data_IF_196006510774
#
_entry.id   IF_196006510774
#
_cell.length_a   1.000
_cell.length_b   1.000
_cell.length_c   1.000
_cell.angle_alpha   90.00
_cell.angle_beta   90.00
_cell.angle_gamma   90.00
#
_symmetry.space_group_name_H-M   'P 1'
#
loop_
_entity.id
_entity.type
_entity.pdbx_description
1 polymer ?
#
# COMPACT_ATOMS: atom_id res chain seq x y z
N UNK A 1 -19.53 -23.03 13.58
CA UNK A 1 -18.39 -22.96 12.44
C UNK A 1 -18.03 -21.13 11.67
N UNK A 2 -17.29 -21.58 10.69
CA UNK A 2 -16.35 -20.14 10.83
C UNK A 2 -17.64 -19.04 10.06
N UNK A 3 -17.99 -17.86 10.05
CA UNK A 3 -18.61 -16.94 8.83
C UNK A 3 -18.13 -16.83 7.73
N UNK A 4 -16.84 -16.92 7.52
CA UNK A 4 -16.26 -17.46 6.33
C UNK A 4 -15.00 -18.18 6.37
N UNK A 5 -15.10 -18.79 4.85
CA UNK A 5 -13.69 -19.65 4.64
C UNK A 5 -13.32 -19.04 3.18
N UNK A 6 -11.60 -18.99 3.63
CA UNK A 6 -11.18 -18.48 2.43
C UNK A 6 -10.02 -19.46 2.14
N UNK A 7 -9.68 -19.87 0.76
CA UNK A 7 -8.68 -20.20 0.00
C UNK A 7 -7.77 -19.83 -0.16
N UNK A 8 -6.94 -19.81 -0.38
CA UNK A 8 -5.72 -19.26 -1.05
C UNK A 8 -4.29 -19.97 -1.58
N UNK A 9 -3.95 -19.65 -2.86
CA UNK A 9 -2.62 -20.13 -3.94
C UNK A 9 -1.71 -18.92 -4.31
N UNK A 10 -0.43 -19.07 -4.79
CA UNK A 10 -0.15 -18.41 -4.88
C UNK A 10 1.75 -19.06 -5.80
N UNK A 11 1.93 -18.43 -6.86
CA UNK A 11 3.52 -19.05 -7.20
C UNK A 11 3.44 -18.18 -8.52
N UNK A 12 4.84 -18.17 -9.26
CA UNK A 12 5.62 -18.12 -9.66
C UNK A 12 6.10 -18.84 -10.89
N UNK A 13 6.59 -18.61 -11.97
CA UNK A 13 7.77 -19.36 -12.94
C UNK A 13 7.83 -17.99 -13.89
N UNK A 14 9.50 -18.14 -14.10
CA UNK A 14 10.17 -18.58 -13.22
C UNK A 14 10.32 -17.94 -11.87
N UNK A 15 11.25 -18.41 -10.96
CA UNK A 15 10.93 -17.92 -9.56
C UNK A 15 12.38 -17.47 -9.26
N UNK A 16 12.50 -15.78 -9.23
CA UNK A 16 11.50 -14.81 -9.20
C UNK A 16 11.40 -15.02 -10.59
N UNK A 17 10.54 -14.13 -10.92
CA UNK A 17 9.52 -13.79 -12.46
C UNK A 17 7.88 -13.44 -12.62
N UNK A 18 7.34 -13.65 -13.33
CA UNK A 18 6.19 -13.06 -13.37
C UNK A 18 5.18 -14.49 -12.40
N UNK A 19 4.30 -13.89 -11.38
CA UNK A 19 3.65 -14.29 -10.69
C UNK A 19 2.10 -13.92 -10.46
N UNK A 20 1.35 -15.11 -9.86
CA UNK A 20 -0.01 -14.83 -9.94
C UNK A 20 -0.68 -15.36 -8.03
N UNK A 21 -1.31 -14.97 -7.91
CA UNK A 21 -2.04 -15.13 -6.66
C UNK A 21 -3.95 -15.36 -6.80
N UNK A 22 -4.01 -16.39 -6.30
CA UNK A 22 -6.17 -16.44 -6.50
C UNK A 22 -6.48 -16.70 -4.92
N UNK A 23 -7.17 -15.76 -4.61
CA UNK A 23 -8.45 -16.47 -3.31
C UNK A 23 -9.70 -16.58 -3.77
N UNK A 24 -10.42 -17.65 -3.14
CA UNK A 24 -11.73 -17.39 -3.29
C UNK A 24 -12.33 -17.40 -1.56
N UNK A 25 -13.06 -16.76 -1.64
CA UNK A 25 -13.92 -16.52 -0.49
C UNK A 25 -15.20 -17.02 -0.13
N UNK A 26 -15.64 -17.83 0.61
CA UNK A 26 -17.07 -18.35 1.06
C UNK A 26 -17.96 -18.14 2.12
N UNK A 27 -19.08 -17.57 1.99
CA UNK A 27 -19.53 -17.66 3.05
C UNK A 27 -20.53 -19.07 4.01
N UNK A 28 -20.16 -19.11 5.18
CA UNK A 28 -20.32 -20.24 5.91
C UNK A 28 -22.00 -21.19 5.69
N UNK A 29 -22.80 -20.04 5.19
CA UNK A 29 -24.28 -20.51 5.38
C UNK A 29 -24.30 -20.77 4.02
N UNK A 30 -23.93 -20.05 3.24
CA UNK A 30 -24.60 -20.09 1.62
C UNK A 30 -23.31 -20.54 0.54
N UNK A 31 -22.78 -21.38 0.58
CA UNK A 31 -22.36 -21.88 -0.73
C UNK A 31 -22.56 -21.09 -2.15
N UNK A 32 -23.63 -20.79 -2.37
CA UNK A 32 -23.85 -19.54 -3.29
C UNK A 32 -23.42 -18.37 -3.91
N UNK A 33 -22.65 -17.77 -2.56
CA UNK A 33 -22.18 -16.42 -2.76
C UNK A 33 -20.63 -16.92 -2.87
N UNK A 34 -19.76 -16.86 -3.85
CA UNK A 34 -18.20 -17.44 -3.84
C UNK A 34 -18.11 -16.17 -4.55
N UNK A 35 -17.22 -15.17 -4.04
CA UNK A 35 -16.08 -14.64 -4.58
C UNK A 35 -14.76 -15.09 -4.79
N UNK A 36 -14.59 -14.95 -5.77
CA UNK A 36 -12.77 -14.80 -6.39
C UNK A 36 -12.12 -13.89 -6.80
N UNK A 37 -10.63 -13.49 -6.22
CA UNK A 37 -9.86 -12.60 -6.41
C UNK A 37 -8.51 -13.09 -6.91
N UNK A 38 -8.17 -12.56 -7.69
CA UNK A 38 -6.83 -12.92 -7.99
C UNK A 38 -5.84 -11.54 -8.84
N UNK A 39 -4.75 -11.66 -9.15
CA UNK A 39 -3.88 -10.76 -9.35
C UNK A 39 -2.45 -11.08 -9.83
N UNK A 40 -1.68 -10.19 -10.68
CA UNK A 40 -0.34 -10.77 -11.42
C UNK A 40 0.47 -10.20 -10.82
N UNK A 41 1.91 -10.51 -10.43
CA UNK A 41 3.28 -9.52 -10.45
C UNK A 41 3.91 -9.53 -11.30
N UNK A 42 4.64 -8.56 -12.10
CA UNK A 42 5.62 -8.90 -13.08
C UNK A 42 7.44 -9.62 -12.59
N UNK A 43 7.46 -8.73 -11.42
CA UNK A 43 8.89 -9.58 -10.85
C UNK A 43 8.38 -9.65 -9.47
N UNK A 44 8.27 -10.79 -9.32
CA UNK A 44 7.87 -11.89 -7.90
C UNK A 44 8.27 -13.01 -7.13
N UNK A 45 8.35 -13.41 -6.42
CA UNK A 45 8.47 -14.78 -5.63
C UNK A 45 6.95 -15.78 -5.77
N UNK A 46 7.12 -17.22 -5.50
CA UNK A 46 6.12 -17.80 -5.64
C UNK A 46 5.56 -17.34 -3.77
N UNK A 47 6.71 -17.55 -2.48
CA UNK A 47 6.33 -17.03 -1.13
C UNK A 47 5.77 -15.54 -1.02
N UNK A 48 5.64 -14.75 -2.01
CA UNK A 48 5.41 -13.06 -1.76
C UNK A 48 3.80 -13.73 -2.17
N UNK A 49 3.83 -14.29 -3.51
CA UNK A 49 2.26 -14.72 -4.37
C UNK A 49 1.36 -15.62 -2.95
N UNK A 50 2.19 -16.47 -2.42
CA UNK A 50 1.32 -17.27 -1.09
C UNK A 50 1.00 -16.34 -0.45
N UNK A 51 1.59 -15.22 0.16
CA UNK A 51 0.74 -14.31 1.30
C UNK A 51 0.16 -12.87 0.77
N UNK A 52 0.45 -12.96 -0.61
CA UNK A 52 -0.32 -11.74 -1.37
C UNK A 52 -1.66 -12.24 -1.56
N UNK A 53 -1.78 -13.21 -1.51
CA UNK A 53 -3.27 -14.47 -1.70
C UNK A 53 -3.96 -14.52 -0.43
N UNK A 54 -3.25 -14.53 0.74
CA UNK A 54 -3.83 -14.66 1.86
C UNK A 54 -4.65 -13.04 2.51
N UNK A 55 -3.28 -12.06 2.31
CA UNK A 55 -3.71 -10.63 2.50
C UNK A 55 -5.09 -9.91 1.51
N UNK A 56 -5.22 -10.63 0.45
CA UNK A 56 -6.24 -9.82 -0.54
C UNK A 56 -7.10 -10.48 0.00
N UNK A 57 -7.15 -12.27 0.31
CA UNK A 57 -8.55 -12.92 0.64
C UNK A 57 -9.02 -11.98 2.46
N UNK A 58 -8.26 -11.46 2.98
CA UNK A 58 -8.73 -10.84 4.19
C UNK A 58 -8.74 -9.32 4.67
N UNK A 59 -8.20 -8.70 3.23
CA UNK A 59 -8.98 -7.18 2.78
C UNK A 59 -10.18 -7.03 2.62
N UNK A 60 -11.12 -8.68 1.54
CA UNK A 60 -12.41 -8.55 1.41
C UNK A 60 -13.17 -9.15 2.89
N UNK A 61 -12.77 -8.69 3.77
CA UNK A 61 -13.62 -9.61 5.15
C UNK A 61 -13.76 -7.80 5.73
N UNK A 62 -14.78 -7.66 6.61
CA UNK A 62 -15.33 -6.74 7.02
C UNK A 62 -14.49 -6.53 8.57
N UNK A 63 -14.56 -5.58 9.56
CA UNK A 63 -13.63 -5.78 10.33
C UNK A 63 -14.82 -6.60 11.82
N UNK A 64 -13.87 -7.54 12.59
CA UNK A 64 -14.49 -8.44 13.31
C UNK A 64 -14.95 -9.88 12.62
N UNK A 65 -14.87 -10.13 11.49
CA UNK A 65 -15.27 -11.28 10.53
C UNK A 65 -14.56 -12.41 11.41
N UNK A 66 -15.54 -13.68 11.00
CA UNK A 66 -15.19 -14.75 11.81
C UNK A 66 -14.40 -15.67 10.67
N UNK A 67 -13.16 -16.04 10.43
CA UNK A 67 -12.57 -16.47 9.19
C UNK A 67 -11.52 -17.90 9.14
N UNK A 68 -11.96 -18.56 8.42
CA UNK A 68 -10.95 -19.69 8.47
C UNK A 68 -10.15 -19.87 6.91
N UNK A 69 -8.81 -19.46 7.18
CA UNK A 69 -7.70 -19.17 5.73
C UNK A 69 -7.28 -20.78 5.86
N UNK A 70 -7.76 -21.07 4.66
CA UNK A 70 -7.39 -22.53 3.99
C UNK A 70 -5.72 -22.50 3.24
N UNK A 71 -4.98 -22.91 2.90
CA UNK A 71 -3.99 -22.73 2.27
C UNK A 71 -2.62 -24.25 2.09
N UNK A 72 -2.34 -24.16 1.00
CA UNK A 72 -1.23 -25.33 1.19
C UNK A 72 -0.02 -24.52 0.64
N UNK A 73 0.82 -23.75 1.11
CA UNK A 73 1.70 -23.17 1.69
C UNK A 73 1.94 -23.31 3.02
N UNK A 74 3.09 -24.19 3.24
CA UNK A 74 3.59 -24.39 4.70
C UNK A 74 4.51 -22.81 5.20
N UNK A 75 4.76 -22.44 4.32
CA UNK A 75 5.70 -21.02 4.49
C UNK A 75 5.11 -20.06 4.94
N UNK A 76 3.77 -19.73 4.66
CA UNK A 76 2.46 -18.82 4.93
C UNK A 76 2.33 -19.35 6.42
N UNK A 77 1.93 -20.32 5.93
CA UNK A 77 1.02 -21.70 7.71
C UNK A 77 2.12 -21.40 8.86
N UNK A 78 3.47 -21.59 8.75
CA UNK A 78 4.95 -21.20 9.40
C UNK A 78 4.82 -20.45 9.85
N UNK A 79 4.91 -19.09 8.52
CA UNK A 79 4.92 -17.66 9.20
C UNK A 79 3.86 -17.11 10.36
N UNK A 80 2.62 -17.56 9.91
CA UNK A 80 1.59 -16.94 10.89
C UNK A 80 1.21 -17.59 12.01
N UNK A 81 1.61 -18.72 11.94
CA UNK A 81 1.55 -19.87 13.59
C UNK A 81 2.68 -19.75 14.81
N UNK A 82 3.68 -19.35 13.88
CA UNK A 82 5.31 -19.51 14.99
C UNK A 82 5.94 -18.68 14.66
N UNK A 83 6.24 -17.93 13.48
CA UNK A 83 7.10 -16.81 13.31
C UNK A 83 6.77 -15.47 13.39
N UNK A 84 5.84 -14.64 13.33
CA UNK A 84 5.12 -13.74 13.02
C UNK A 84 5.08 -13.25 14.62
N UNK A 85 4.84 -14.05 15.42
CA UNK A 85 4.66 -13.07 16.95
C UNK A 85 6.32 -13.26 17.23
N UNK A 86 7.11 -14.04 16.73
CA UNK A 86 8.87 -14.09 17.41
C UNK A 86 9.53 -12.65 16.60
N UNK A 87 8.93 -11.82 15.60
CA UNK A 87 9.51 -11.08 14.59
C UNK A 87 9.04 -9.80 15.04
N UNK A 88 7.59 -9.91 15.20
CA UNK A 88 7.02 -8.75 16.67
C UNK A 88 7.54 -8.19 17.34
N UNK A 89 8.13 -8.79 18.21
CA UNK A 89 8.91 -8.98 19.50
C UNK A 89 10.30 -8.29 19.29
N UNK A 90 10.36 -8.67 18.21
CA UNK A 90 12.04 -7.98 17.70
C UNK A 90 11.62 -7.13 17.02
N UNK A 91 10.82 -6.33 16.56
CA UNK A 91 10.60 -5.07 15.81
C UNK A 91 10.59 -5.63 13.91
N UNK A 92 10.77 -6.89 13.64
CA UNK A 92 10.50 -7.52 12.65
C UNK A 92 12.07 -7.75 11.91
N UNK A 93 13.19 -8.08 13.03
CA UNK A 93 14.53 -8.35 12.64
C UNK A 93 14.72 -10.19 12.91
N UNK A 94 15.16 -10.76 12.36
CA UNK A 94 15.90 -12.16 12.62
C UNK A 94 16.59 -12.32 13.87
N UNK A 95 17.35 -13.27 14.08
CA UNK A 95 17.84 -13.65 15.54
C UNK A 95 19.40 -12.98 14.98
N UNK A 96 19.85 -12.73 13.70
CA UNK A 96 21.15 -12.35 13.15
C UNK A 96 21.00 -10.87 13.21
N UNK A 97 19.40 -10.03 13.07
CA UNK A 97 19.58 -9.16 13.44
C UNK A 97 19.11 -8.29 12.55
N UNK A 98 19.42 -9.04 11.20
CA UNK A 98 18.76 -8.71 9.75
C UNK A 98 17.09 -8.37 9.89
N UNK A 99 17.04 -7.47 8.79
CA UNK A 99 15.06 -7.54 8.07
C UNK A 99 14.85 -8.99 7.94
N UNK A 100 13.42 -9.31 8.00
CA UNK A 100 12.91 -10.67 7.68
C UNK A 100 12.78 -10.23 6.34
N UNK A 101 12.89 -11.31 5.63
CA UNK A 101 12.40 -11.75 4.59
C UNK A 101 11.05 -11.61 4.06
N UNK A 102 10.77 -10.82 3.49
CA UNK A 102 9.43 -10.54 2.86
C UNK A 102 8.65 -9.41 4.54
N UNK A 103 9.41 -8.86 5.03
CA UNK A 103 8.64 -8.28 6.25
C UNK A 103 7.41 -6.59 5.33
N UNK A 104 7.59 -6.20 4.32
CA UNK A 104 6.80 -5.55 3.94
C UNK A 104 5.32 -6.56 3.71
N UNK A 105 5.22 -7.90 3.41
CA UNK A 105 3.89 -8.12 3.25
C UNK A 105 3.60 -8.83 4.35
N UNK A 106 4.10 -9.11 5.39
CA UNK A 106 4.06 -9.91 6.58
C UNK A 106 3.67 -8.76 7.81
N UNK A 107 4.27 -7.68 7.80
CA UNK A 107 3.59 -6.53 7.97
C UNK A 107 2.03 -6.25 7.58
N UNK A 108 2.19 -6.32 6.39
CA UNK A 108 0.27 -6.12 5.72
C UNK A 108 -0.26 -7.24 6.64
N UNK A 109 -0.03 -8.28 6.39
CA UNK A 109 -0.68 -9.63 6.53
C UNK A 109 -0.87 -9.40 8.61
N UNK A 110 -0.39 -9.18 9.15
CA UNK A 110 -0.43 -8.91 10.53
C UNK A 110 -1.09 -8.10 10.60
N UNK A 111 -1.82 -6.93 9.97
CA UNK A 111 -2.87 -6.02 10.11
C UNK A 111 -4.27 -6.70 9.68
N UNK A 112 -4.27 -7.43 8.77
CA UNK A 112 -5.34 -7.85 8.34
C UNK A 112 -5.49 -8.86 9.05
N UNK A 113 -4.87 -10.18 10.04
CA UNK A 113 -5.15 -10.98 10.55
C UNK A 113 -5.56 -10.17 12.28
N UNK A 114 -4.79 -9.05 12.35
CA UNK A 114 -5.45 -8.52 13.96
C UNK A 114 -6.54 -7.67 13.54
N UNK A 115 -7.34 -7.69 12.48
CA UNK A 115 -8.80 -7.21 11.91
C UNK A 115 -9.86 -8.19 12.14
N UNK A 116 -9.52 -9.50 12.04
CA UNK A 116 -10.33 -10.81 12.12
C UNK A 116 -9.94 -11.31 13.18
N UNK A 117 -10.83 -12.23 13.43
CA UNK A 117 -11.44 -13.67 14.04
C UNK A 117 -10.37 -14.23 13.19
N UNK A 118 -9.19 -14.87 12.91
CA UNK A 118 -8.40 -15.82 11.90
C UNK A 118 -8.47 -17.19 12.36
N UNK A 119 -8.71 -18.32 11.66
CA UNK A 119 -8.71 -19.47 11.98
C UNK A 119 -7.47 -20.11 10.91
N UNK A 120 -6.88 -20.72 11.26
CA UNK A 120 -5.80 -21.40 9.96
C UNK A 120 -5.80 -22.56 10.18
N UNK A 121 -6.04 -23.38 8.51
CA UNK A 121 -5.85 -24.68 8.31
C UNK A 121 -4.90 -24.94 6.91
N UNK A 122 -3.97 -25.63 7.10
CA UNK A 122 -3.07 -26.44 6.18
C UNK A 122 -3.81 -27.69 5.23
N UNK A 123 -3.89 -27.91 4.44
CA UNK A 123 -3.94 -28.63 3.30
C UNK A 123 -2.68 -29.15 2.68
N UNK A 124 -2.81 -30.05 2.07
CA UNK A 124 -1.85 -30.90 1.30
C UNK A 124 -2.33 -30.68 -0.04
N UNK A 125 -1.87 -29.88 -0.79
CA UNK A 125 -1.60 -29.43 -2.28
C UNK A 125 -1.97 -30.51 -2.77
N UNK A 126 -3.15 -30.55 -4.17
CA UNK A 126 -3.61 -31.26 -5.17
C UNK A 126 -4.33 -32.39 -4.47
N UNK A 127 -4.93 -32.29 -2.96
CA UNK A 127 -5.58 -33.62 -2.91
C UNK A 127 -6.82 -33.35 -2.85
N UNK A 128 -7.12 -32.73 -3.71
CA UNK A 128 -9.04 -32.59 -4.40
C UNK A 128 -9.95 -31.67 -3.65
N UNK A 129 -9.56 -30.99 -2.78
CA UNK A 129 -10.01 -29.33 -2.54
C UNK A 129 -10.48 -29.01 -3.61
N UNK A 130 -11.52 -28.71 -3.78
CA UNK A 130 -12.04 -27.96 -5.33
C UNK A 130 -11.45 -26.62 -5.52
N UNK A 131 -11.95 -26.01 -3.73
CA UNK A 131 -11.97 -24.59 -3.87
C UNK A 131 -10.25 -24.22 -3.46
N UNK A 132 -9.07 -24.72 -3.20
CA UNK A 132 -8.23 -25.12 -3.60
C UNK A 132 -7.53 -25.01 -4.15
N UNK A 133 -7.53 -25.93 -5.71
CA UNK A 133 -7.53 -26.02 -6.97
C UNK A 133 -8.44 -25.10 -7.50
N UNK A 134 -9.27 -24.44 -7.15
CA UNK A 134 -9.70 -23.20 -7.89
C UNK A 134 -8.75 -21.86 -7.25
N UNK A 135 -8.38 -21.67 -6.36
CA UNK A 135 -7.62 -20.95 -6.03
C UNK A 135 -6.30 -20.91 -6.85
N UNK A 136 -5.57 -21.92 -7.31
CA UNK A 136 -4.48 -22.54 -7.88
C UNK A 136 -4.82 -22.20 -9.44
N UNK A 137 -6.05 -22.71 -9.94
CA UNK A 137 -6.59 -22.05 -11.09
C UNK A 137 -6.26 -20.43 -11.60
N UNK A 138 -7.12 -19.47 -10.43
CA UNK A 138 -6.70 -18.28 -10.26
C UNK A 138 -5.31 -17.67 -10.15
N UNK A 139 -4.55 -17.96 -9.35
CA UNK A 139 -3.24 -17.84 -9.48
C UNK A 139 -2.31 -18.21 -10.89
N UNK A 140 -2.63 -19.48 -11.37
CA UNK A 140 -1.98 -19.90 -12.67
C UNK A 140 -2.55 -18.70 -13.87
N UNK A 141 -3.86 -18.83 -13.70
CA UNK A 141 -4.48 -17.76 -14.99
C UNK A 141 -3.93 -16.50 -14.83
N UNK A 142 -4.03 -15.81 -13.43
CA UNK A 142 -3.62 -14.37 -13.48
C UNK A 142 -1.94 -14.50 -13.73
N UNK A 143 -1.10 -15.17 -13.60
CA UNK A 143 0.45 -15.00 -13.78
C UNK A 143 0.67 -14.91 -15.26
N UNK A 144 -0.22 -16.55 -16.29
CA UNK A 144 0.05 -16.37 -17.76
C UNK A 144 -0.61 -15.77 -18.13
N UNK A 145 -1.92 -14.39 -17.85
CA UNK A 145 -2.28 -13.59 -18.73
C UNK A 145 -0.96 -12.58 -19.05
N UNK A 146 -1.03 -12.86 -20.79
CA UNK A 146 -0.43 -11.74 -21.42
C UNK A 146 -1.08 -10.51 -21.55
N UNK A 147 -0.48 -8.99 -21.43
CA UNK A 147 -0.64 -8.04 -21.83
C UNK A 147 -1.73 -7.47 -21.04
N UNK A 148 -2.08 -7.27 -19.82
CA UNK A 148 -2.76 -5.69 -19.74
C UNK A 148 -2.09 -5.81 -18.21
N UNK A 149 -0.77 -4.68 -18.20
CA UNK A 149 -0.63 -4.24 -16.84
C UNK A 149 -1.66 -3.53 -16.45
N UNK A 150 -2.51 -4.50 -15.65
CA UNK A 150 -3.37 -3.27 -14.29
C UNK A 150 -2.51 -2.46 -13.83
N UNK A 151 -1.75 -1.41 -13.79
CA UNK A 151 -0.54 -0.87 -13.48
C UNK A 151 -0.11 -1.67 -11.96
N UNK A 152 0.76 -1.87 -12.06
CA UNK A 152 0.99 -2.62 -10.15
C UNK A 152 0.37 -1.69 -9.56
N UNK A 153 -0.71 -2.35 -8.86
CA UNK A 153 -0.63 -1.35 -7.25
C UNK A 153 0.37 -1.98 -6.53
N UNK A 154 0.98 -1.54 -5.72
CA UNK A 154 1.48 -1.62 -4.89
C UNK A 154 0.95 -2.32 -3.90
N UNK A 155 2.12 -3.37 -3.34
CA UNK A 155 1.39 -4.31 -2.11
C UNK A 155 0.69 -2.95 -0.67
N UNK A 156 0.17 -2.72 -0.42
CA UNK A 156 0.25 -1.31 0.62
C UNK A 156 -0.25 -1.94 2.17
N UNK A 157 0.26 -2.23 2.54
CA UNK A 157 -0.85 -2.32 4.25
C UNK A 157 -2.45 -1.66 4.25
N UNK A 158 -3.04 -2.21 4.86
CA UNK A 158 -4.25 -2.38 5.18
C UNK A 158 -4.91 -1.30 5.36
N UNK A 159 -3.61 -0.08 6.20
CA UNK A 159 -4.05 1.16 6.79
C UNK A 159 -3.00 1.97 6.01
N UNK A 160 -2.11 1.42 4.87
CA UNK A 160 -1.67 2.90 4.13
C UNK A 160 -2.45 3.87 3.00
N UNK A 161 -2.22 4.72 3.01
CA UNK A 161 -3.00 5.69 2.20
C UNK A 161 -1.61 5.94 1.01
N UNK A 162 -1.72 5.79 -0.07
CA UNK A 162 -1.16 6.85 -1.02
C UNK A 162 -1.68 8.11 -1.60
N UNK A 163 -0.74 9.01 -1.67
CA UNK A 163 -1.14 10.63 -2.04
C UNK A 163 -0.11 10.77 -3.20
N UNK A 164 -0.46 10.73 -4.15
CA UNK A 164 0.21 11.42 -5.61
C UNK A 164 0.11 12.64 -5.23
N UNK A 165 1.14 13.57 -5.12
CA UNK A 165 1.28 15.16 -5.19
C UNK A 165 1.49 15.79 -6.55
N UNK A 166 0.41 16.66 -6.62
CA UNK A 166 0.81 17.68 -8.06
C UNK A 166 0.95 18.74 -8.11
N UNK A 167 2.08 19.54 -8.70
CA UNK A 167 1.61 21.03 -8.37
C UNK A 167 1.91 21.67 -9.90
N UNK A 168 1.09 22.54 -10.13
CA UNK A 168 1.37 23.36 -11.26
C UNK A 168 1.62 24.98 -10.83
N UNK A 169 1.98 25.96 -11.59
CA UNK A 169 2.30 27.25 -10.94
C UNK A 169 2.57 28.28 -12.44
N UNK A 170 1.92 29.37 -12.11
CA UNK A 170 1.78 30.22 -13.07
C UNK A 170 2.65 31.12 -13.10
N UNK A 171 3.76 31.60 -13.86
CA UNK A 171 5.38 32.30 -13.35
C UNK A 171 5.00 34.39 -13.36
N UNK A 172 3.59 34.46 -14.23
CA UNK A 172 3.18 35.52 -14.20
C UNK A 172 2.48 36.11 -13.04
N UNK A 173 2.42 35.35 -12.47
CA UNK A 173 1.28 35.84 -11.34
C UNK A 173 1.89 35.52 -9.64
N UNK A 174 2.64 34.43 -9.88
CA UNK A 174 3.59 33.67 -8.71
C UNK A 174 2.09 33.19 -7.99
N UNK A 175 1.10 32.58 -8.64
CA UNK A 175 0.42 31.58 -8.10
C UNK A 175 0.42 30.41 -8.07
N UNK A 176 0.35 29.26 -7.69
CA UNK A 176 0.60 28.19 -7.87
C UNK A 176 -1.10 27.28 -7.30
N UNK A 177 -1.06 26.38 -7.90
CA UNK A 177 -2.09 25.16 -7.37
C UNK A 177 -1.31 23.46 -6.95
N UNK A 178 -1.79 23.01 -5.92
CA UNK A 178 -1.61 21.61 -5.30
C UNK A 178 -2.63 21.09 -6.29
N UNK A 179 -2.40 19.64 -6.44
CA UNK A 179 -3.51 18.56 -5.79
C UNK A 179 -3.00 17.37 -5.55
N UNK A 180 -3.77 16.74 -4.71
CA UNK A 180 -2.99 15.58 -4.12
C UNK A 180 -4.45 14.82 -4.29
N UNK A 181 -4.08 13.43 -5.09
CA UNK A 181 -4.93 12.12 -5.75
C UNK A 181 -4.49 10.93 -4.49
N UNK A 182 -5.31 11.06 -3.46
CA UNK A 182 -5.39 10.05 -2.08
C UNK A 182 -6.14 8.98 -2.29
N UNK A 183 -5.25 7.71 -2.70
CA UNK A 183 -5.83 6.28 -2.71
C UNK A 183 -5.72 5.64 -1.26
N UNK A 184 -7.15 4.98 -1.07
CA UNK A 184 -7.06 4.09 0.12
C UNK A 184 -8.44 2.84 0.03
N UNK A 185 -8.13 1.93 0.34
CA UNK A 185 -8.99 1.00 0.39
C UNK A 185 -9.69 0.86 -1.23
N UNK A 186 -9.00 1.09 -2.29
CA UNK A 186 -10.19 1.49 -3.16
C UNK A 186 -10.80 2.40 -3.91
N UNK A 187 -10.45 3.34 -2.46
CA UNK A 187 -11.94 4.26 -2.73
C UNK A 187 -10.74 5.84 -2.77
N UNK A 188 -11.01 6.57 -3.80
CA UNK A 188 -10.66 7.55 -4.56
C UNK A 188 -10.70 8.88 -3.99
N UNK A 189 -9.83 9.91 -2.87
CA UNK A 189 -10.39 11.44 -3.24
C UNK A 189 -9.14 12.16 -3.64
N UNK A 190 -9.62 13.35 -4.28
CA UNK A 190 -8.83 14.31 -4.73
C UNK A 190 -8.86 15.48 -3.32
N UNK A 191 -7.88 16.33 -3.44
CA UNK A 191 -7.89 17.47 -2.44
C UNK A 191 -6.97 18.57 -3.61
N UNK A 192 -7.61 19.51 -3.46
CA UNK A 192 -6.87 20.79 -4.64
C UNK A 192 -7.16 22.28 -3.76
N UNK A 193 -6.36 22.57 -4.25
CA UNK A 193 -6.56 24.22 -3.80
C UNK A 193 -5.34 24.91 -4.67
N UNK A 194 -5.64 26.77 -4.76
CA UNK A 194 -4.65 27.63 -5.33
C UNK A 194 -4.02 28.49 -4.12
N UNK A 195 -2.99 28.44 -4.22
CA UNK A 195 -2.50 29.21 -3.15
C UNK A 195 -1.24 30.60 -4.11
N UNK A 196 -1.95 31.49 -3.57
CA UNK A 196 -1.73 32.46 -4.06
C UNK A 196 0.21 33.17 -3.41
N UNK A 197 0.59 34.08 -4.74
CA UNK A 197 2.09 34.13 -4.29
C UNK A 197 3.24 33.25 -3.62
N UNK A 198 2.94 31.90 -3.56
CA UNK A 198 4.32 31.33 -2.89
C UNK A 198 5.06 30.50 -3.97
N UNK A 199 6.16 30.53 -3.28
CA UNK A 199 7.59 29.85 -4.46
C UNK A 199 6.64 28.20 -4.84
N UNK A 200 7.33 27.87 -5.81
CA UNK A 200 6.95 26.34 -5.97
C UNK A 200 6.91 25.22 -4.93
N UNK A 201 8.15 25.42 -4.20
CA UNK A 201 8.63 24.13 -2.95
C UNK A 201 7.57 24.57 -1.75
N UNK A 202 7.03 25.54 -1.50
CA UNK A 202 5.91 26.53 -0.81
C UNK A 202 4.62 25.32 -0.90
N UNK A 203 4.08 25.47 -2.25
CA UNK A 203 2.98 24.99 -2.96
C UNK A 203 3.24 23.32 -2.32
N UNK A 204 4.02 23.01 -2.95
CA UNK A 204 3.96 21.52 -2.48
C UNK A 204 4.23 20.91 -0.99
N UNK A 205 4.42 21.60 -0.22
CA UNK A 205 4.71 21.77 1.63
C UNK A 205 3.23 22.08 1.63
N UNK A 206 2.60 22.91 1.08
CA UNK A 206 1.32 23.38 1.54
C UNK A 206 0.05 21.82 1.30
N UNK A 207 0.44 21.55 -0.03
CA UNK A 207 -0.37 20.19 -0.45
C UNK A 207 0.02 18.73 0.13
N UNK A 208 1.53 18.75 1.28
CA UNK A 208 1.60 17.98 2.12
C UNK A 208 0.81 18.44 3.29
N UNK A 209 0.60 19.41 4.13
CA UNK A 209 -0.20 19.25 4.96
C UNK A 209 -1.87 19.54 4.83
N UNK A 210 -2.41 19.88 3.70
CA UNK A 210 -3.72 20.07 3.33
C UNK A 210 -3.79 18.23 3.17
N UNK A 211 -2.94 17.46 3.05
CA UNK A 211 -3.07 15.59 3.00
C UNK A 211 -3.01 15.37 4.24
N UNK A 212 -2.09 15.56 5.27
CA UNK A 212 -2.29 15.40 6.84
C UNK A 212 -3.42 16.06 7.40
N UNK A 213 -4.19 16.94 6.91
CA UNK A 213 -5.29 17.54 7.85
C UNK A 213 -6.46 17.06 7.71
N UNK A 214 -6.72 15.81 6.69
CA UNK A 214 -7.49 15.18 6.19
C UNK A 214 -7.87 13.89 6.86
N UNK A 215 -6.66 13.21 7.30
CA UNK A 215 -6.29 12.21 7.91
C UNK A 215 -6.86 12.13 9.45
N UNK A 216 -7.46 10.97 9.84
CA UNK A 216 -8.66 10.73 11.12
C UNK A 216 -8.20 10.20 11.76
N UNK A 217 -7.07 8.86 11.65
CA UNK A 217 -6.54 8.02 12.13
C UNK A 217 -4.81 7.88 12.07
N UNK A 218 -3.76 7.06 13.19
CA UNK A 218 -2.69 6.71 12.60
C UNK A 218 -2.90 5.59 11.80
N UNK A 219 -1.85 6.14 10.51
CA UNK A 219 -2.13 5.81 9.22
C UNK A 219 -0.72 5.61 8.32
N UNK A 220 -0.25 4.70 7.78
CA UNK A 220 1.19 5.26 7.34
C UNK A 220 0.31 5.80 5.85
N UNK A 221 1.13 6.75 5.55
CA UNK A 221 1.21 7.70 4.40
C UNK A 221 2.44 7.56 3.50
N UNK A 222 2.12 7.37 2.29
CA UNK A 222 2.43 7.21 1.27
C UNK A 222 3.00 8.87 0.38
N UNK A 223 3.83 9.55 0.24
CA UNK A 223 3.88 10.97 -0.49
C UNK A 223 4.46 10.68 -1.99
N UNK A 224 4.15 10.57 -3.05
CA UNK A 224 4.60 10.02 -4.54
C UNK A 224 4.27 11.56 -4.85
N UNK A 225 5.57 11.96 -5.19
CA UNK A 225 5.77 13.16 -6.17
C UNK A 225 7.27 13.34 -6.67
N UNK A 226 7.06 14.21 -7.94
CA UNK A 226 8.36 14.22 -8.67
C UNK A 226 9.44 15.32 -7.96
N UNK A 227 8.85 15.52 -7.18
CA UNK A 227 9.59 17.06 -6.36
C UNK A 227 10.39 16.35 -5.17
N UNK A 228 12.19 16.46 -6.09
CA UNK A 228 12.97 15.69 -4.49
C UNK A 228 13.25 17.03 -3.85
N UNK A 229 12.84 18.10 -3.71
CA UNK A 229 12.97 18.88 -2.11
C UNK A 229 11.85 18.24 -1.43
N UNK A 230 10.87 18.51 -1.51
CA UNK A 230 9.43 17.37 -1.00
C UNK A 230 10.17 16.12 -0.31
N UNK A 231 10.96 15.31 -0.92
CA UNK A 231 11.31 14.16 -0.17
C UNK A 231 12.33 14.03 0.24
N UNK A 232 13.38 14.55 0.12
CA UNK A 232 14.59 14.90 0.87
C UNK A 232 14.45 15.81 2.52
N UNK A 233 13.25 16.68 1.84
CA UNK A 233 13.19 17.57 3.09
C UNK A 233 12.51 16.58 4.20
N UNK A 234 11.65 15.72 3.73
CA UNK A 234 10.55 14.90 4.83
C UNK A 234 11.71 13.85 4.87
N UNK A 235 12.65 13.08 4.86
CA UNK A 235 13.19 12.02 4.77
C UNK A 235 13.88 12.72 6.08
N UNK A 236 14.54 14.06 5.91
CA UNK A 236 15.59 14.71 7.23
C UNK A 236 14.20 15.33 8.57
N UNK A 237 13.67 15.49 7.71
CA UNK A 237 12.89 16.35 9.38
C UNK A 237 12.06 15.04 9.98
N UNK A 238 11.20 14.03 9.26
CA UNK A 238 11.01 13.03 10.06
C UNK A 238 12.27 12.25 10.38
N UNK A 239 13.39 11.65 9.96
CA UNK A 239 14.21 10.80 11.16
C UNK A 239 14.94 12.27 11.96
N UNK A 240 14.93 13.68 12.40
CA UNK A 240 15.48 14.24 13.18
C UNK A 240 16.78 14.81 12.93
N UNK A 241 17.11 14.81 11.97
CA UNK A 241 18.58 14.96 11.17
C UNK A 241 18.80 16.71 10.90
N UNK A 242 19.75 17.22 11.42
CA UNK A 242 19.95 18.84 11.12
C UNK A 242 19.32 18.90 9.98
N UNK A 243 18.90 20.10 9.57
CA UNK A 243 18.38 20.68 8.09
C UNK A 243 19.66 22.09 7.96
N UNK A 244 20.64 21.64 7.21
CA UNK A 244 21.78 22.68 6.89
C UNK A 244 22.00 23.08 5.71
N UNK A 245 20.78 23.45 4.48
CA UNK A 245 20.66 23.45 3.58
C UNK A 245 19.91 24.75 3.46
N UNK A 246 20.26 26.31 2.92
CA UNK A 246 19.35 27.75 2.74
C UNK A 246 18.43 27.46 2.42
N UNK A 247 17.69 26.09 1.90
CA UNK A 247 16.49 26.52 1.06
C UNK A 247 15.70 25.15 2.06
N UNK A 248 16.07 24.88 2.86
CA UNK A 248 15.29 24.33 3.90
C UNK A 248 15.02 25.45 5.17
N UNK A 249 15.86 26.29 5.23
CA UNK A 249 15.54 27.38 6.47
C UNK A 249 14.45 28.39 5.92
N UNK A 250 14.56 28.60 4.18
CA UNK A 250 13.47 29.61 3.86
C UNK A 250 12.10 28.53 3.94
N UNK A 251 11.72 27.50 4.39
CA UNK A 251 10.25 27.36 4.72
C UNK A 251 10.31 26.33 6.01
N UNK A 252 11.37 26.85 6.99
CA UNK A 252 11.43 26.20 8.43
C UNK A 252 10.12 25.75 9.14
N UNK A 253 9.77 27.48 8.58
CA UNK A 253 7.99 27.41 9.13
C UNK A 253 6.88 26.07 9.24
N UNK A 254 6.56 25.80 7.76
CA UNK A 254 5.69 24.57 6.83
C UNK A 254 6.66 23.50 7.61
N UNK A 255 8.17 23.30 7.52
CA UNK A 255 8.53 22.01 8.09
C UNK A 255 8.16 21.03 9.14
N UNK A 256 7.98 22.41 10.27
CA UNK A 256 7.69 22.68 11.90
C UNK A 256 6.02 22.31 11.64
N UNK A 257 5.42 22.65 10.95
CA UNK A 257 4.19 22.59 11.00
C UNK A 257 3.69 21.13 10.30
N UNK A 258 4.42 20.28 9.62
CA UNK A 258 4.62 19.12 8.66
C UNK A 258 4.99 18.54 10.23
N UNK A 259 5.70 18.61 10.81
CA UNK A 259 6.56 17.79 11.81
C UNK A 259 5.71 17.41 13.25
N UNK A 260 4.81 18.74 13.11
CA UNK A 260 3.19 18.52 13.97
C UNK A 260 2.08 17.76 14.09
N UNK A 261 2.19 18.10 12.43
CA UNK A 261 0.96 17.13 11.88
C UNK A 261 1.16 15.76 11.80
N UNK A 262 2.11 15.55 11.42
CA UNK A 262 3.00 13.86 11.50
C UNK A 262 2.25 12.90 12.91
N UNK A 263 2.31 13.44 14.12
CA UNK A 263 2.06 13.10 15.08
C UNK A 263 0.93 11.89 15.17
N UNK A 264 1.20 10.50 15.07
CA UNK A 264 0.50 9.95 15.15
C UNK A 264 0.38 8.95 13.73
N UNK A 265 0.72 9.44 12.78
CA UNK A 265 1.33 9.15 11.37
C UNK A 265 2.61 8.70 10.91
N UNK A 266 2.65 7.48 10.09
CA UNK A 266 3.82 6.96 9.74
C UNK A 266 4.06 7.64 7.94
N UNK A 267 4.49 9.08 8.19
CA UNK A 267 4.34 9.25 6.41
C UNK A 267 6.58 9.07 6.24
N UNK A 268 5.74 8.42 4.48
CA UNK A 268 7.34 7.91 3.81
C UNK A 268 6.90 8.32 2.65
N UNK A 269 7.95 9.62 2.19
CA UNK A 269 8.19 10.09 0.59
C UNK A 269 9.00 9.07 0.14
N UNK A 270 8.03 9.05 -1.30
CA UNK A 270 8.81 8.35 -2.45
C UNK A 270 8.85 9.41 -3.74
N UNK A 271 10.33 9.64 -3.81
CA UNK A 271 10.86 10.33 -5.15
C UNK A 271 10.25 9.15 -6.62
N UNK A 272 8.97 9.81 -7.31
CA UNK A 272 8.70 9.11 -8.51
C UNK A 272 9.63 9.71 -9.56
N UNK A 273 9.30 8.61 -11.18
CA UNK A 273 10.04 9.66 -11.94
C UNK A 273 9.03 10.98 -12.21
N UNK A 274 9.33 11.68 -13.47
CA UNK A 274 8.40 12.74 -14.01
C UNK A 274 7.18 12.24 -14.61
N UNK A 275 6.63 10.84 -14.99
CA UNK A 275 5.54 10.62 -15.70
C UNK A 275 5.22 9.48 -15.16
N UNK A 276 5.45 9.10 -13.51
CA UNK A 276 4.26 8.78 -12.91
C UNK A 276 2.71 8.98 -13.17
N UNK A 277 1.92 7.91 -13.61
CA UNK A 277 0.80 8.11 -14.13
C UNK A 277 -0.16 9.03 -13.08
N UNK A 278 -0.11 8.61 -11.94
CA UNK A 278 -0.75 9.03 -10.88
C UNK A 278 -0.45 10.79 -9.99
N UNK A 279 1.30 11.12 -10.50
CA UNK A 279 1.70 11.92 -10.27
C UNK A 279 0.89 13.26 -11.40
N UNK A 280 1.09 12.73 -12.82
CA UNK A 280 0.84 13.58 -14.17
C UNK A 280 -0.49 13.69 -13.64
N UNK A 281 -1.75 12.93 -13.31
CA UNK A 281 -2.56 13.08 -13.12
C UNK A 281 -3.04 14.18 -11.92
N UNK A 282 -2.39 14.13 -10.78
CA UNK A 282 -2.41 15.19 -9.74
C UNK A 282 -2.27 16.72 -10.43
N UNK A 283 -0.95 16.74 -11.06
CA UNK A 283 -0.27 17.80 -11.78
C UNK A 283 -1.81 18.52 -12.54
N UNK A 284 -2.06 17.60 -13.76
CA UNK A 284 -2.89 18.54 -14.61
C UNK A 284 -4.15 18.71 -13.84
N UNK A 285 -4.63 18.09 -12.64
CA UNK A 285 -5.48 18.81 -11.78
C UNK A 285 -5.39 20.07 -11.76
N UNK A 286 -4.24 20.06 -11.21
CA UNK A 286 -3.40 21.46 -10.53
C UNK A 286 -3.18 22.43 -11.60
N UNK A 287 -3.22 22.03 -12.57
CA UNK A 287 -3.00 22.84 -13.56
C UNK A 287 -4.29 23.40 -14.48
N UNK A 288 -5.66 22.37 -14.32
CA UNK A 288 -7.03 22.66 -14.63
C UNK A 288 -7.39 23.62 -13.55
N UNK A 289 -6.94 23.58 -11.93
CA UNK A 289 -7.59 24.22 -11.12
C UNK A 289 -6.79 25.66 -11.69
N UNK A 290 -5.54 25.68 -11.37
CA UNK A 290 -5.01 27.33 -11.51
C UNK A 290 -5.24 27.92 -13.20
N UNK A 291 -5.79 27.31 -14.09
CA UNK A 291 -6.42 27.44 -15.16
C UNK A 291 -7.76 27.93 -15.39
N UNK A 292 -8.67 27.59 -14.56
CA UNK A 292 -9.99 28.01 -14.24
C UNK A 292 -10.05 28.85 -13.06
N UNK A 293 -9.62 29.50 -12.19
CA UNK A 293 -9.56 30.51 -10.75
C UNK A 293 -9.23 32.02 -11.36
#
# INVERSE_FOLDING_TARGET
MPEFVIYTDGGCKPNPGPGGWGAVVLRGDRKKKVRELSGREDETTNNRMEITAAVEGLRAMKDGADVLVVTDSQYLRQGVTSWMKAWKRREWRTTTGEAVRNRDLWEVLDVEVGRCSVAWKWVRGHTGDRWNERADQLATLARDREGVSSGSRPFLPADRVVAHLGVSTAPEHGDGAFAVVLLWKGRERVLREVVQGEPVNRVHLRGVLALLAVLKRDVTVEVRTANRYVTQGMERVLEGAPTTRRSAYANADLWKEIKEAEEGHRLVATLTRQDDAGVERARATARELLNGS
#
